data_IF_263855680363
#
_entry.id   IF_263855680363
#
_cell.length_a   1.000
_cell.length_b   1.000
_cell.length_c   1.000
_cell.angle_alpha   90.00
_cell.angle_beta   90.00
_cell.angle_gamma   90.00
#
_symmetry.space_group_name_H-M   'P 1'
#
loop_
_entity.id
_entity.type
_entity.pdbx_description
1 polymer ?
#
# COMPACT_ATOMS: atom_id res chain seq x y z
N UNK A 1 19.92 6.61 12.17
CA UNK A 1 18.38 6.94 12.89
C UNK A 1 17.27 7.04 11.74
N UNK A 2 15.99 6.45 11.84
CA UNK A 2 15.27 6.25 10.93
C UNK A 2 14.41 7.33 10.97
N UNK A 3 14.37 8.57 10.00
CA UNK A 3 13.75 9.77 9.88
C UNK A 3 12.22 9.54 9.42
N UNK A 4 11.36 9.38 10.31
CA UNK A 4 9.85 8.91 10.35
C UNK A 4 9.29 10.16 9.67
N UNK A 5 9.07 9.97 8.39
CA UNK A 5 8.08 10.44 7.55
C UNK A 5 6.81 11.47 7.59
N UNK A 6 6.50 11.13 8.97
CA UNK A 6 5.03 11.85 9.08
C UNK A 6 5.42 12.18 10.87
N UNK A 7 4.95 12.77 11.45
CA UNK A 7 4.77 13.11 13.08
C UNK A 7 3.74 12.30 13.29
N UNK A 8 3.66 11.75 14.46
CA UNK A 8 3.10 10.93 15.06
C UNK A 8 1.77 11.65 15.87
N UNK A 9 2.22 12.98 16.15
CA UNK A 9 1.02 13.92 16.50
C UNK A 9 0.35 14.27 15.33
N UNK A 10 -1.02 14.16 15.44
CA UNK A 10 -1.86 15.12 14.57
C UNK A 10 -1.62 16.08 14.97
N UNK A 11 -1.92 17.29 13.69
CA UNK A 11 -2.17 18.87 14.32
C UNK A 11 -3.04 19.05 13.89
N UNK A 12 -3.94 18.37 13.49
CA UNK A 12 -5.08 18.29 13.04
C UNK A 12 -6.38 18.57 14.20
N UNK A 13 -7.07 19.94 14.53
CA UNK A 13 -8.00 20.44 15.37
C UNK A 13 -9.37 19.53 15.31
N UNK A 14 -9.08 17.82 16.32
CA UNK A 14 -10.35 17.52 16.22
C UNK A 14 -11.35 17.81 17.00
N UNK A 15 -11.55 18.75 17.93
CA UNK A 15 -12.38 19.11 18.47
C UNK A 15 -13.32 20.38 17.57
N UNK A 16 -12.38 21.29 17.17
CA UNK A 16 -13.22 22.09 16.19
C UNK A 16 -14.09 21.38 15.10
N UNK A 17 -13.56 20.61 14.61
CA UNK A 17 -13.81 19.41 13.88
C UNK A 17 -15.49 18.90 14.14
N UNK A 18 -15.16 18.46 14.97
CA UNK A 18 -16.18 17.36 15.50
C UNK A 18 -17.56 18.41 15.76
N UNK A 19 -17.34 19.47 16.42
CA UNK A 19 -18.16 20.95 17.06
C UNK A 19 -18.65 21.77 15.59
N UNK A 20 -17.97 21.69 13.83
CA UNK A 20 -18.16 22.20 13.42
C UNK A 20 -19.56 21.61 12.10
N UNK A 21 -20.53 22.83 12.19
CA UNK A 21 -21.90 22.60 11.33
C UNK A 21 -21.73 22.08 9.89
N UNK A 22 -23.11 21.52 9.52
CA UNK A 22 -23.15 20.78 7.89
C UNK A 22 -22.64 22.52 6.97
N UNK A 23 -23.72 23.56 7.65
CA UNK A 23 -23.65 24.46 6.68
C UNK A 23 -22.19 25.58 6.90
N UNK A 24 -21.01 24.68 7.48
CA UNK A 24 -19.96 25.71 7.51
C UNK A 24 -18.75 25.31 6.41
N UNK A 25 -19.15 23.83 6.07
CA UNK A 25 -18.44 23.33 4.87
C UNK A 25 -18.65 23.88 3.57
N UNK A 26 -17.70 24.30 3.03
CA UNK A 26 -17.57 25.17 1.81
C UNK A 26 -17.76 24.28 0.37
N UNK A 27 -18.17 23.90 0.16
CA UNK A 27 -18.51 23.21 -1.69
C UNK A 27 -18.40 24.00 -2.36
N UNK A 28 -17.26 24.05 -3.47
CA UNK A 28 -16.89 24.22 -4.68
C UNK A 28 -16.69 23.09 -5.88
N UNK A 29 -16.41 23.86 -6.85
CA UNK A 29 -16.46 22.75 -7.98
C UNK A 29 -14.96 21.81 -8.22
N UNK A 30 -14.15 22.52 -7.23
CA UNK A 30 -13.11 21.41 -7.10
C UNK A 30 -13.23 20.56 -6.16
N UNK A 31 -14.18 20.62 -5.01
CA UNK A 31 -14.59 19.75 -3.78
C UNK A 31 -15.87 19.63 -3.69
N UNK A 32 -16.59 19.22 -4.76
CA UNK A 32 -18.28 18.66 -4.51
C UNK A 32 -18.64 17.95 -3.30
N UNK A 33 -19.56 17.59 -3.04
CA UNK A 33 -20.31 16.31 -2.28
C UNK A 33 -20.07 15.00 -2.92
N UNK A 34 -19.71 14.33 -2.43
CA UNK A 34 -19.42 12.59 -2.31
C UNK A 34 -21.33 12.32 -2.80
N UNK A 35 -20.56 12.02 -4.21
CA UNK A 35 -21.63 11.49 -5.28
C UNK A 35 -21.49 9.61 -4.98
N UNK A 36 -22.25 9.02 -4.51
CA UNK A 36 -22.23 7.51 -4.18
C UNK A 36 -21.80 6.98 -5.54
N UNK A 37 -22.13 7.34 -6.49
CA UNK A 37 -21.32 7.02 -7.99
C UNK A 37 -19.78 7.15 -7.83
N UNK A 38 -19.55 7.75 -7.12
CA UNK A 38 -17.41 7.59 -6.99
C UNK A 38 -16.95 6.46 -6.37
N UNK A 39 -17.67 5.68 -5.07
CA UNK A 39 -17.55 5.30 -4.45
C UNK A 39 -18.24 3.97 -4.24
N UNK A 40 -19.19 3.57 -4.87
CA UNK A 40 -20.10 2.32 -5.72
C UNK A 40 -19.00 1.16 -6.20
N UNK A 41 -18.06 1.00 -6.69
CA UNK A 41 -16.79 -0.05 -7.05
C UNK A 41 -15.84 0.42 -5.87
N UNK A 42 -15.71 1.56 -5.16
CA UNK A 42 -14.48 1.61 -4.43
C UNK A 42 -14.34 0.31 -3.00
N UNK A 43 -13.78 -0.60 -3.44
CA UNK A 43 -13.50 -1.45 -2.15
C UNK A 43 -12.78 -1.14 -0.65
N UNK A 44 -13.78 -0.75 0.06
CA UNK A 44 -13.43 -0.48 1.65
C UNK A 44 -12.73 -1.62 1.87
N UNK A 45 -11.26 -1.21 1.67
CA UNK A 45 -9.74 -2.03 2.30
C UNK A 45 -10.04 -1.67 3.41
N UNK A 46 -10.92 -2.06 4.65
CA UNK A 46 -10.87 -2.13 6.14
C UNK A 46 -9.28 -2.69 6.71
N UNK A 47 -8.27 -2.59 6.95
CA UNK A 47 -7.62 -3.18 7.88
C UNK A 47 -7.06 -3.96 6.70
N UNK A 48 -6.24 -3.04 6.37
CA UNK A 48 -4.94 -3.90 5.55
C UNK A 48 -4.07 -4.09 6.22
N UNK A 49 -3.95 -5.17 6.91
CA UNK A 49 -2.67 -6.01 7.59
C UNK A 49 -1.58 -5.50 6.96
N UNK A 50 -0.24 -4.81 7.57
CA UNK A 50 0.76 -4.36 7.67
C UNK A 50 1.33 -5.78 6.47
N UNK A 51 1.83 -5.50 4.93
CA UNK A 51 2.71 -6.44 3.98
C UNK A 51 4.21 -6.35 5.17
N UNK A 52 3.96 -7.83 5.31
CA UNK A 52 5.75 -7.50 6.27
C UNK A 52 6.99 -6.98 5.35
N UNK A 53 7.54 -6.37 6.26
CA UNK A 53 9.32 -5.58 5.37
C UNK A 53 9.46 -7.19 4.81
N UNK A 54 10.12 -6.72 3.08
CA UNK A 54 10.95 -7.41 2.66
C UNK A 54 12.50 -7.20 3.19
N UNK A 55 13.40 -8.11 2.97
CA UNK A 55 14.57 -7.75 3.51
C UNK A 55 15.62 -7.80 2.21
N UNK A 56 16.03 -6.57 1.85
CA UNK A 56 17.08 -6.92 0.54
C UNK A 56 18.58 -7.06 0.79
N UNK A 57 18.81 -8.55 0.55
CA UNK A 57 20.20 -8.88 0.53
C UNK A 57 21.01 -9.10 -0.60
N UNK A 58 22.19 -9.49 -0.78
CA UNK A 58 22.98 -9.65 -2.00
C UNK A 58 22.27 -10.82 -2.19
N UNK A 59 22.29 -11.58 -3.41
CA UNK A 59 22.15 -13.18 -3.33
C UNK A 59 22.46 -13.69 -4.80
N UNK A 60 23.95 -14.42 -4.63
CA UNK A 60 23.94 -15.26 -6.24
C UNK A 60 23.35 -15.88 -6.59
N UNK A 61 22.41 -16.06 -7.75
CA UNK A 61 21.29 -16.74 -8.57
C UNK A 61 22.00 -17.26 -9.60
N UNK A 62 21.56 -18.41 -10.59
CA UNK A 62 22.19 -18.86 -11.94
C UNK A 62 21.68 -17.67 -12.46
N UNK A 63 22.35 -17.33 -13.42
CA UNK A 63 22.19 -16.42 -15.16
C UNK A 63 20.85 -16.86 -15.38
N UNK A 64 21.24 -17.76 -16.45
CA UNK A 64 19.89 -18.79 -16.76
C UNK A 64 18.64 -18.91 -15.73
N UNK A 65 18.61 -18.70 -14.55
CA UNK A 65 16.94 -18.53 -13.78
C UNK A 65 16.45 -17.23 -13.92
N UNK A 66 17.59 -15.87 -13.66
CA UNK A 66 17.25 -14.93 -13.50
C UNK A 66 17.02 -14.58 -14.70
N UNK A 67 17.14 -14.77 -16.11
CA UNK A 67 16.92 -14.39 -17.51
C UNK A 67 15.75 -14.56 -17.98
N UNK A 68 15.26 -16.45 -17.45
CA UNK A 68 14.00 -16.78 -17.58
C UNK A 68 12.66 -16.02 -16.75
N UNK A 69 13.44 -15.50 -15.55
CA UNK A 69 12.46 -14.81 -15.04
C UNK A 69 12.04 -13.50 -15.60
N UNK A 70 12.80 -13.08 -16.08
CA UNK A 70 13.24 -11.52 -16.34
C UNK A 70 12.50 -11.53 -17.56
N UNK A 71 12.34 -12.50 -18.75
CA UNK A 71 11.98 -12.82 -20.38
C UNK A 71 9.91 -12.91 -19.66
N UNK A 72 9.74 -13.15 -18.66
CA UNK A 72 8.21 -12.88 -18.16
C UNK A 72 7.73 -11.86 -17.63
N UNK A 73 8.67 -10.42 -18.10
CA UNK A 73 8.31 -9.02 -18.29
C UNK A 73 8.23 -8.53 -16.72
N UNK A 74 7.62 -7.37 -16.36
CA UNK A 74 8.08 -6.26 -15.12
C UNK A 74 6.86 -7.58 -14.02
N UNK A 75 7.93 -7.22 -12.83
CA UNK A 75 7.42 -8.50 -12.01
C UNK A 75 8.40 -9.16 -11.28
N UNK A 76 9.35 -9.65 -12.13
CA UNK A 76 10.15 -10.92 -12.41
C UNK A 76 10.57 -11.43 -10.92
N UNK A 77 11.12 -10.25 -9.89
CA UNK A 77 11.38 -10.03 -8.53
C UNK A 77 10.47 -10.88 -7.46
N UNK A 78 9.21 -10.51 -7.94
CA UNK A 78 7.85 -10.63 -6.99
C UNK A 78 7.39 -12.37 -7.36
N UNK A 79 7.66 -13.22 -8.52
CA UNK A 79 7.40 -14.46 -9.10
C UNK A 79 8.32 -14.95 -8.59
N UNK A 80 9.78 -14.59 -8.56
CA UNK A 80 10.69 -15.08 -8.21
C UNK A 80 10.25 -15.52 -6.51
N UNK A 81 10.29 -14.51 -5.65
CA UNK A 81 10.19 -14.56 -4.38
C UNK A 81 8.79 -15.25 -3.83
N UNK A 82 7.78 -15.48 -4.54
CA UNK A 82 6.49 -16.49 -4.65
C UNK A 82 7.13 -17.87 -5.08
N UNK A 83 7.89 -18.42 -5.85
CA UNK A 83 8.72 -19.06 -5.79
C UNK A 83 9.22 -20.00 -4.78
N UNK A 84 10.31 -19.17 -3.91
CA UNK A 84 10.90 -18.84 -2.74
C UNK A 84 10.16 -19.53 -1.33
N UNK A 85 8.87 -18.69 -1.67
CA UNK A 85 8.12 -18.46 -0.88
C UNK A 85 7.10 -20.16 -0.05
N UNK A 86 6.60 -20.63 -2.13
CA UNK A 86 5.85 -21.96 -1.92
C UNK A 86 6.89 -23.14 -1.64
N UNK A 87 8.26 -22.96 -2.12
CA UNK A 87 9.27 -23.93 -1.70
C UNK A 87 9.67 -23.95 -0.39
N UNK A 88 9.53 -22.67 1.27
CA UNK A 88 9.53 -22.96 2.06
C UNK A 88 8.67 -22.83 2.71
N UNK A 89 7.33 -22.85 2.73
CA UNK A 89 5.74 -23.34 2.33
C UNK A 89 5.63 -24.91 2.58
N UNK A 90 6.41 -25.71 1.75
CA UNK A 90 6.16 -26.90 1.03
C UNK A 90 7.24 -27.64 1.75
N UNK A 91 8.40 -27.16 2.13
CA UNK A 91 9.45 -27.98 3.22
C UNK A 91 9.50 -27.79 4.69
N UNK A 92 8.34 -27.65 4.87
CA UNK A 92 8.44 -26.91 6.49
C UNK A 92 6.77 -28.07 6.88
#
# INVERSE_FOLDING_TARGET
>A
MKKLISSKASKTDWKGLRAMKERQIRLSKEHPELDLKHVARAIVRKGLQPVPPKTSIALRVDADVVDWFKAQGPGYQTRMNAVLRAFKEASI
#
